data_IF_334869509387
#
_entry.id   IF_334869509387
#
_cell.length_a   1.000
_cell.length_b   1.000
_cell.length_c   1.000
_cell.angle_alpha   90.00
_cell.angle_beta   90.00
_cell.angle_gamma   90.00
#
_symmetry.space_group_name_H-M   'P 1'
#
loop_
_entity.id
_entity.type
_entity.pdbx_description
1 polymer ?
#
# COMPACT_ATOMS: atom_id res chain seq x y z
N UNK A 1 12.55 16.79 -4.89
CA UNK A 1 11.06 17.13 -5.19
C UNK A 1 10.88 18.70 -4.61
N UNK A 2 10.51 19.34 -5.68
CA UNK A 2 10.75 20.87 -5.12
C UNK A 2 9.46 21.55 -5.00
N UNK A 3 8.46 20.94 -5.21
CA UNK A 3 7.12 21.28 -4.35
C UNK A 3 6.32 19.91 -4.54
N UNK A 4 5.28 19.93 -3.79
CA UNK A 4 4.21 18.98 -3.80
C UNK A 4 3.02 19.12 -4.63
N UNK A 5 3.32 17.62 -5.39
CA UNK A 5 2.73 17.37 -6.47
C UNK A 5 1.15 16.18 -6.51
N UNK A 6 0.55 16.70 -6.95
CA UNK A 6 -0.46 15.31 -6.53
C UNK A 6 -0.24 14.14 -7.69
N UNK A 7 0.78 13.84 -8.16
CA UNK A 7 1.49 12.65 -9.47
C UNK A 7 2.20 12.00 -8.42
N UNK A 8 2.34 12.52 -7.00
CA UNK A 8 2.78 11.95 -5.82
C UNK A 8 1.85 11.98 -4.30
N UNK A 9 1.47 10.44 -4.20
CA UNK A 9 0.25 10.71 -3.25
C UNK A 9 0.71 9.85 -2.30
N UNK A 10 1.01 9.95 -0.67
CA UNK A 10 1.25 9.14 0.34
C UNK A 10 -0.02 8.38 1.22
N UNK A 11 -0.09 7.67 1.32
CA UNK A 11 -1.09 6.83 2.04
C UNK A 11 -0.05 6.24 3.44
N UNK A 12 -0.85 7.19 4.69
CA UNK A 12 -0.41 7.21 5.82
C UNK A 12 -1.19 5.97 6.45
N UNK A 13 -0.19 5.36 7.56
CA UNK A 13 -0.95 4.05 8.28
C UNK A 13 -2.29 4.90 9.20
N UNK A 14 -2.31 5.86 9.63
CA UNK A 14 -3.61 5.57 10.29
C UNK A 14 -5.25 6.45 9.15
N UNK A 15 -4.49 6.04 8.25
CA UNK A 15 -6.01 6.39 7.15
C UNK A 15 -5.81 7.87 6.66
N UNK A 16 -5.87 8.78 7.33
CA UNK A 16 -5.46 9.97 7.24
C UNK A 16 -7.17 10.80 6.55
N UNK A 17 -7.98 9.82 6.94
CA UNK A 17 -9.90 9.99 6.82
C UNK A 17 -10.30 11.34 7.62
N UNK A 18 -11.17 12.33 7.03
CA UNK A 18 -11.91 13.35 7.20
C UNK A 18 -12.94 12.60 8.06
N UNK A 19 -13.13 12.42 9.74
CA UNK A 19 -14.13 11.86 10.76
C UNK A 19 -15.40 12.25 10.31
N UNK A 20 -15.83 13.79 9.74
CA UNK A 20 -17.40 14.49 9.82
C UNK A 20 -17.18 14.22 8.34
N UNK A 21 -16.63 13.96 7.31
CA UNK A 21 -16.72 13.65 6.18
C UNK A 21 -17.47 12.36 5.82
N UNK A 22 -18.54 11.55 5.00
CA UNK A 22 -19.03 10.43 4.27
C UNK A 22 -17.69 9.87 3.36
N UNK A 23 -17.85 8.24 3.08
CA UNK A 23 -17.13 7.87 2.06
C UNK A 23 -16.45 8.63 0.83
N UNK A 24 -17.83 8.90 0.66
CA UNK A 24 -17.87 9.24 -0.91
C UNK A 24 -17.30 10.91 -0.72
N UNK A 25 -17.36 11.69 0.00
CA UNK A 25 -16.51 12.79 0.30
C UNK A 25 -15.26 12.85 0.75
N UNK A 26 -14.88 11.80 1.05
CA UNK A 26 -13.43 11.44 1.58
C UNK A 26 -12.82 11.39 0.42
N UNK A 27 -13.33 10.27 -0.47
CA UNK A 27 -12.74 10.05 -1.63
C UNK A 27 -12.58 11.48 -3.21
N UNK A 28 -13.95 12.37 -2.91
CA UNK A 28 -13.74 13.56 -3.78
C UNK A 28 -12.79 14.68 -3.60
N UNK A 29 -12.24 14.54 -2.05
CA UNK A 29 -11.23 15.54 -1.63
C UNK A 29 -9.88 15.99 -2.71
N UNK A 30 -9.43 14.91 -3.26
CA UNK A 30 -8.13 15.90 -3.61
C UNK A 30 -9.05 16.12 -4.99
N UNK A 31 -9.96 15.64 -5.57
CA UNK A 31 -10.76 16.60 -6.99
C UNK A 31 -11.19 18.08 -6.70
N UNK A 32 -11.59 17.65 -5.42
CA UNK A 32 -12.28 19.34 -5.13
C UNK A 32 -11.36 20.24 -5.10
N UNK A 33 -9.93 19.51 -4.81
CA UNK A 33 -8.63 20.55 -5.06
C UNK A 33 -8.02 21.39 -6.59
N UNK A 34 -8.56 19.84 -7.21
CA UNK A 34 -8.02 20.39 -8.60
C UNK A 34 -9.44 20.45 -9.09
N UNK A 35 -10.17 21.01 -8.70
CA UNK A 35 -11.50 22.13 -8.95
C UNK A 35 -12.26 21.35 -10.35
N UNK A 36 -12.23 19.82 -10.04
CA UNK A 36 -13.57 19.47 -11.17
C UNK A 36 -14.51 19.25 -10.68
N UNK A 37 -15.80 19.59 -11.91
CA UNK A 37 -16.79 19.70 -11.30
C UNK A 37 -17.71 18.97 -10.32
N UNK A 38 -18.77 19.24 -9.60
CA UNK A 38 -19.31 18.49 -8.69
C UNK A 38 -19.77 17.03 -9.69
N UNK A 39 -20.53 17.06 -10.33
CA UNK A 39 -20.73 15.83 -11.40
C UNK A 39 -19.79 14.98 -11.43
N UNK A 40 -18.92 15.02 -12.25
CA UNK A 40 -17.66 14.85 -12.53
C UNK A 40 -16.66 13.80 -11.37
N UNK A 41 -17.19 14.93 -10.43
CA UNK A 41 -16.06 14.33 -8.92
C UNK A 41 -17.15 12.99 -8.50
N UNK A 42 -18.31 13.26 -8.31
CA UNK A 42 -19.04 11.98 -8.24
C UNK A 42 -18.97 10.70 -8.90
N UNK A 43 -18.84 11.04 -10.19
CA UNK A 43 -18.98 10.07 -11.17
C UNK A 43 -17.09 9.38 -10.53
N UNK A 44 -16.21 10.26 -10.88
CA UNK A 44 -15.07 9.34 -10.41
C UNK A 44 -14.55 8.84 -9.42
N UNK A 45 -15.19 9.53 -7.75
CA UNK A 45 -15.56 8.77 -7.18
C UNK A 45 -16.22 7.65 -6.73
N UNK A 46 -17.04 7.78 -7.09
CA UNK A 46 -17.90 6.47 -7.34
C UNK A 46 -17.28 5.24 -7.88
N UNK A 47 -16.57 5.54 -9.20
CA UNK A 47 -16.05 4.48 -9.84
C UNK A 47 -14.48 3.68 -8.88
N UNK A 48 -13.91 4.93 -8.45
CA UNK A 48 -12.90 4.42 -7.25
C UNK A 48 -13.28 3.42 -5.81
N UNK A 49 -14.46 4.03 -5.49
CA UNK A 49 -15.10 3.29 -4.37
C UNK A 49 -15.93 2.04 -4.88
N UNK A 50 -15.89 1.72 -6.54
CA UNK A 50 -16.39 0.51 -6.81
C UNK A 50 -14.90 -0.45 -6.90
N UNK A 51 -14.25 0.05 -7.29
CA UNK A 51 -13.37 -0.53 -7.50
C UNK A 51 -12.17 -1.10 -6.57
N UNK A 52 -12.26 -0.47 -5.04
CA UNK A 52 -11.72 -0.98 -4.06
C UNK A 52 -12.37 -1.70 -3.49
N UNK A 53 -13.90 -2.24 -3.68
CA UNK A 53 -15.08 -2.98 -3.10
C UNK A 53 -15.90 -2.35 -2.20
N UNK A 54 -16.29 -1.03 -1.90
CA UNK A 54 -16.96 -0.43 -0.83
C UNK A 54 -18.15 0.38 -1.79
N UNK A 55 -18.53 -0.48 -2.69
CA UNK A 55 -20.24 0.06 -3.59
C UNK A 55 -21.04 -0.21 -2.36
N UNK A 56 -22.16 0.64 -1.70
CA UNK A 56 -23.43 0.27 -0.92
C UNK A 56 -22.55 1.34 0.93
N UNK A 57 -21.12 1.55 0.59
CA UNK A 57 -20.92 2.37 1.57
C UNK A 57 -20.54 3.63 1.43
N UNK A 58 -21.05 4.43 0.46
CA UNK A 58 -20.70 6.05 -0.31
C UNK A 58 -21.29 6.85 1.02
N UNK A 59 -22.43 6.91 1.59
CA UNK A 59 -22.76 7.77 2.68
C UNK A 59 -22.36 7.60 4.30
N UNK A 60 -21.78 6.57 4.30
CA UNK A 60 -21.08 5.83 5.80
C UNK A 60 -20.10 7.16 6.20
N UNK A 61 -19.83 7.13 7.14
CA UNK A 61 -18.70 7.69 7.89
C UNK A 61 -17.76 7.25 8.32
N UNK A 62 -16.47 7.15 8.47
CA UNK A 62 -15.35 6.46 8.94
C UNK A 62 -15.68 5.60 9.89
N UNK A 63 -16.20 6.90 11.35
CA UNK A 63 -16.98 5.98 12.73
C UNK A 63 -17.65 4.37 12.42
N UNK A 64 -18.18 3.80 10.93
CA UNK A 64 -18.77 3.42 10.74
C UNK A 64 -18.55 1.83 9.86
N UNK A 65 -17.12 1.89 10.09
CA UNK A 65 -16.24 1.45 8.95
C UNK A 65 -15.43 0.74 9.77
N UNK A 66 -14.99 -0.11 9.35
CA UNK A 66 -13.84 -1.37 9.44
C UNK A 66 -12.46 -1.04 9.69
N UNK A 67 -11.57 -1.08 10.32
CA UNK A 67 -10.21 -0.99 10.04
C UNK A 67 -9.74 -1.08 8.16
N UNK A 68 -10.10 -2.54 8.37
CA UNK A 68 -9.89 -2.55 6.54
C UNK A 68 -10.96 -1.59 5.53
N UNK A 69 -12.18 -1.60 5.93
CA UNK A 69 -12.94 -0.52 4.40
C UNK A 69 -12.39 1.03 4.70
N UNK A 70 -11.39 1.54 6.25
CA UNK A 70 -11.05 3.05 6.15
C UNK A 70 -9.62 2.82 5.40
N UNK A 71 -9.35 2.03 5.40
CA UNK A 71 -7.31 1.62 4.41
C UNK A 71 -8.08 1.57 3.08
N UNK A 72 -9.23 1.29 2.42
CA UNK A 72 -9.98 1.02 1.28
C UNK A 72 -10.57 2.25 0.90
N UNK A 73 -10.73 2.98 1.74
CA UNK A 73 -11.37 4.66 1.60
C UNK A 73 -10.04 5.64 1.29
N UNK A 74 -9.03 5.06 2.01
CA UNK A 74 -8.01 6.04 1.82
C UNK A 74 -6.98 5.60 0.46
N UNK A 75 -7.18 4.39 -0.01
CA UNK A 75 -6.44 4.08 -1.33
C UNK A 75 -7.50 4.55 -2.12
N UNK A 76 -8.87 4.41 -2.32
CA UNK A 76 -9.79 4.85 -3.46
C UNK A 76 -9.72 6.41 -3.65
N UNK A 77 -9.01 7.29 -2.17
CA UNK A 77 -9.14 8.89 -2.06
C UNK A 77 -7.31 9.31 -2.88
N UNK A 78 -6.86 8.12 -2.43
CA UNK A 78 -5.20 8.40 -3.42
C UNK A 78 -5.89 8.27 -4.73
N UNK A 79 -6.54 6.73 -5.46
CA UNK A 79 -6.28 6.50 -6.91
C UNK A 79 -7.46 7.69 -7.39
N UNK A 80 -8.25 8.46 -6.75
CA UNK A 80 -9.10 9.27 -7.30
C UNK A 80 -8.68 10.63 -7.98
N UNK A 81 -7.65 10.93 -7.50
CA UNK A 81 -6.28 12.19 -7.68
C UNK A 81 -5.88 11.50 -8.94
N UNK A 82 -5.55 10.51 -9.85
CA UNK A 82 -4.71 9.86 -10.62
C UNK A 82 -3.31 10.22 -10.68
N UNK A 83 -2.88 9.50 -9.52
CA UNK A 83 -1.37 9.87 -9.05
C UNK A 83 -0.45 9.07 -10.30
N UNK A 84 1.06 9.19 -10.78
CA UNK A 84 1.66 8.69 -11.25
C UNK A 84 2.71 7.59 -10.38
N UNK A 85 2.68 7.52 -8.99
CA UNK A 85 3.33 6.75 -7.63
C UNK A 85 2.71 7.16 -6.86
N UNK A 86 1.95 6.08 -6.22
CA UNK A 86 1.68 5.78 -4.60
C UNK A 86 2.77 5.30 -3.86
N UNK A 87 2.64 6.17 -2.58
CA UNK A 87 3.68 5.82 -1.13
C UNK A 87 2.40 5.08 -0.55
N UNK A 88 3.01 4.35 0.30
CA UNK A 88 2.16 3.70 1.13
C UNK A 88 3.59 3.07 2.43
N UNK A 89 2.90 3.80 3.40
CA UNK A 89 4.00 3.62 4.82
C UNK A 89 2.92 2.78 5.96
N UNK A 90 3.37 1.61 6.01
CA UNK A 90 2.98 0.42 6.98
C UNK A 90 1.47 0.01 6.25
N UNK A 91 0.72 -0.07 5.58
CA UNK A 91 -0.32 -0.32 5.01
C UNK A 91 -1.65 -1.19 5.77
N UNK A 92 -0.51 -2.24 6.28
CA UNK A 92 -1.32 -3.13 6.28
C UNK A 92 -1.38 -3.40 7.94
N UNK A 93 -0.99 -2.62 8.55
CA UNK A 93 -0.08 -2.54 9.94
C UNK A 93 -1.08 -2.79 11.30
N UNK A 94 -2.73 -2.32 11.12
CA UNK A 94 -3.74 -2.35 11.90
C UNK A 94 -4.55 -3.49 11.36
N UNK A 95 -4.41 -3.94 10.36
CA UNK A 95 -5.42 -5.25 9.95
C UNK A 95 -5.26 -6.77 10.66
N UNK A 96 -6.36 -7.70 10.55
CA UNK A 96 -6.37 -8.79 11.04
C UNK A 96 -6.24 -9.68 9.50
N UNK A 97 -5.69 -10.89 10.50
CA UNK A 97 -4.69 -11.17 8.87
C UNK A 97 -5.68 -11.71 7.67
N UNK A 98 -6.50 -12.01 7.87
CA UNK A 98 -7.98 -12.30 6.46
C UNK A 98 -8.02 -11.01 5.83
N UNK A 99 -8.33 -10.08 6.56
CA UNK A 99 -8.65 -8.40 6.01
C UNK A 99 -6.83 -8.02 4.99
N UNK A 100 -5.81 -8.37 6.38
CA UNK A 100 -4.80 -8.05 5.17
C UNK A 100 -4.36 -8.66 3.87
N UNK A 101 -4.73 -9.84 4.26
CA UNK A 101 -4.49 -11.05 2.62
C UNK A 101 -5.03 -10.33 1.32
N UNK A 102 -6.74 -10.13 2.00
CA UNK A 102 -7.41 -9.80 1.09
C UNK A 102 -7.26 -8.44 0.22
N UNK A 103 -7.16 -7.40 0.78
CA UNK A 103 -6.90 -6.15 0.66
C UNK A 103 -5.18 -6.23 -0.16
N UNK A 104 -4.31 -6.92 0.23
CA UNK A 104 -2.92 -7.27 -0.34
C UNK A 104 -3.12 -7.41 -2.06
N UNK A 105 -4.01 -8.53 -2.08
CA UNK A 105 -4.35 -8.96 -3.27
C UNK A 105 -5.28 -7.90 -4.37
N UNK A 106 -6.20 -6.94 -3.44
CA UNK A 106 -6.89 -6.56 -4.16
C UNK A 106 -5.99 -5.20 -4.56
N UNK A 107 -4.78 -4.62 -4.13
CA UNK A 107 -3.62 -4.05 -4.30
C UNK A 107 -2.97 -4.62 -5.82
N UNK A 108 -2.85 -5.61 -5.68
CA UNK A 108 -1.93 -6.53 -6.78
C UNK A 108 -2.83 -6.31 -8.03
N UNK A 109 -4.38 -6.28 -7.88
CA UNK A 109 -5.35 -6.23 -8.90
C UNK A 109 -5.30 -4.92 -9.37
N UNK A 110 -5.43 -3.85 -8.72
CA UNK A 110 -5.71 -2.42 -8.90
C UNK A 110 -4.36 -2.32 -9.61
N UNK A 111 -3.02 -2.20 -9.38
CA UNK A 111 -1.57 -1.83 -9.70
C UNK A 111 -1.50 -2.62 -11.09
N UNK A 112 -2.24 -3.55 -11.48
CA UNK A 112 -2.09 -3.64 -12.67
C UNK A 112 -3.22 -2.90 -13.74
N UNK A 113 -4.69 -3.44 -13.06
CA UNK A 113 -5.59 -2.70 -14.05
C UNK A 113 -5.31 -0.97 -14.12
N UNK A 114 -4.41 -0.45 -13.25
CA UNK A 114 -4.87 0.70 -13.09
C UNK A 114 -3.30 1.43 -13.75
N UNK A 115 -2.31 0.53 -14.09
CA UNK A 115 -1.11 0.60 -14.58
C UNK A 115 -0.47 1.59 -13.65
N UNK A 116 0.16 1.39 -12.26
CA UNK A 116 0.24 2.35 -11.32
C UNK A 116 1.57 2.04 -10.87
N UNK A 117 2.25 3.06 -10.33
CA UNK A 117 3.50 2.39 -9.49
C UNK A 117 3.50 2.23 -7.75
N UNK A 118 3.45 1.58 -7.15
CA UNK A 118 3.76 1.72 -5.87
C UNK A 118 4.69 1.54 -4.84
N UNK A 119 5.01 2.25 -4.35
CA UNK A 119 6.16 2.25 -3.30
C UNK A 119 5.79 2.02 -2.00
N UNK A 120 6.05 0.99 -1.22
CA UNK A 120 5.44 0.58 -0.25
C UNK A 120 6.54 0.44 1.06
N UNK A 121 6.58 1.21 2.14
CA UNK A 121 7.18 0.65 3.58
C UNK A 121 6.65 -0.49 4.37
N UNK A 122 7.32 -1.39 4.51
CA UNK A 122 7.14 -2.74 5.57
C UNK A 122 8.13 -3.32 6.02
N UNK A 123 8.01 -3.69 7.17
CA UNK A 123 8.72 -4.13 8.20
C UNK A 123 8.64 -6.14 7.97
N UNK A 124 7.29 -6.42 7.43
CA UNK A 124 6.86 -7.51 7.08
C UNK A 124 7.76 -8.08 5.54
N UNK A 125 8.54 -9.72 6.16
CA UNK A 125 9.19 -10.06 5.40
C UNK A 125 7.75 -10.38 3.77
N UNK A 126 6.94 -11.04 4.06
CA UNK A 126 6.33 -11.71 3.61
C UNK A 126 5.54 -10.87 2.50
N UNK A 127 4.91 -9.85 3.21
CA UNK A 127 4.27 -8.61 2.44
C UNK A 127 5.19 -8.20 1.37
N UNK A 128 6.26 -7.70 1.64
CA UNK A 128 7.66 -7.63 0.58
C UNK A 128 7.62 -8.46 -0.65
N UNK A 129 7.80 -9.32 0.15
CA UNK A 129 7.70 -10.44 -1.12
C UNK A 129 6.88 -10.60 -2.02
N UNK A 130 5.43 -11.18 -1.71
CA UNK A 130 4.30 -11.07 -2.00
C UNK A 130 3.50 -9.82 -3.21
N UNK A 131 4.03 -8.61 -2.64
CA UNK A 131 3.53 -7.76 -3.46
C UNK A 131 4.60 -6.59 -4.35
N UNK A 132 5.63 -7.20 -3.75
CA UNK A 132 6.74 -6.30 -4.94
C UNK A 132 7.50 -6.87 -5.88
N UNK A 133 8.00 -6.06 -7.03
CA UNK A 133 8.30 -6.75 -8.19
C UNK A 133 10.23 -6.47 -7.45
N UNK A 134 10.63 -5.45 -6.57
CA UNK A 134 11.59 -4.61 -6.71
C UNK A 134 11.80 -5.03 -4.95
N UNK A 135 12.74 -5.26 -4.21
CA UNK A 135 12.78 -4.98 -2.53
C UNK A 135 14.27 -4.38 -2.10
N UNK A 136 14.17 -3.34 -1.60
CA UNK A 136 15.00 -2.60 -1.21
C UNK A 136 15.41 -2.21 -0.20
N UNK A 137 16.14 -3.25 0.60
CA UNK A 137 16.26 -3.41 1.85
C UNK A 137 17.99 -2.45 2.25
N UNK A 138 17.07 -1.63 3.78
CA UNK A 138 17.63 -0.47 4.37
C UNK A 138 18.84 -0.91 5.40
N UNK A 139 19.90 -0.26 5.06
CA UNK A 139 20.78 -0.51 6.58
C UNK A 139 20.02 0.52 7.40
N UNK A 140 19.86 0.46 8.80
CA UNK A 140 19.93 1.04 9.70
C UNK A 140 21.48 1.26 10.15
N UNK A 141 22.39 0.84 9.94
CA UNK A 141 23.79 1.24 10.89
C UNK A 141 24.44 1.73 9.91
N UNK A 142 24.61 1.75 8.71
CA UNK A 142 25.33 2.97 7.57
C UNK A 142 24.22 3.68 7.25
N UNK A 143 22.63 3.67 7.31
CA UNK A 143 22.15 4.64 6.54
C UNK A 143 21.83 4.73 5.26
N UNK A 144 22.25 3.76 4.47
CA UNK A 144 21.85 3.37 3.45
C UNK A 144 21.48 2.03 2.69
N UNK A 145 21.37 1.96 1.31
CA UNK A 145 20.60 0.41 0.73
C UNK A 145 21.94 -0.45 0.98
N UNK A 146 21.15 -1.40 1.80
CA UNK A 146 21.93 -2.73 1.78
C UNK A 146 22.16 -4.01 0.74
N UNK A 147 20.98 -3.89 0.37
CA UNK A 147 20.63 -4.65 -1.01
C UNK A 147 19.35 -4.24 -1.57
N UNK A 148 19.39 -4.80 -2.90
CA UNK A 148 18.20 -4.65 -3.87
C UNK A 148 18.24 -6.35 -4.36
N UNK A 149 16.72 -7.14 -3.89
CA UNK A 149 16.67 -8.04 -4.69
C UNK A 149 15.73 -7.69 -5.44
N UNK A 150 15.64 -8.66 -7.07
CA UNK A 150 14.20 -9.04 -7.69
C UNK A 150 13.80 -9.68 -7.49
N UNK A 151 12.05 -9.72 -7.68
CA UNK A 151 11.12 -11.01 -7.31
C UNK A 151 10.62 -11.38 -8.65
N UNK A 152 11.48 -12.50 -8.80
CA UNK A 152 11.03 -13.09 -10.49
C UNK A 152 9.67 -13.96 -9.75
N UNK A 153 8.47 -13.74 -9.54
CA UNK A 153 7.70 -14.34 -9.67
C UNK A 153 6.25 -14.54 -10.86
N UNK A 154 5.63 -15.29 -10.94
CA UNK A 154 4.41 -15.28 -12.25
C UNK A 154 3.30 -14.16 -11.19
N UNK A 155 2.66 -13.60 -12.06
CA UNK A 155 1.62 -12.42 -11.82
C UNK A 155 0.70 -13.35 -10.75
N UNK A 156 0.28 -14.32 -11.18
CA UNK A 156 -0.55 -15.37 -10.12
C UNK A 156 -0.18 -15.44 -8.63
N UNK A 157 -0.03 -14.72 -7.89
CA UNK A 157 1.35 -14.74 -6.67
C UNK A 157 0.78 -15.82 -5.69
N UNK A 158 1.23 -17.05 -5.37
CA UNK A 158 0.81 -17.74 -4.71
C UNK A 158 1.73 -17.99 -3.30
N UNK A 159 1.24 -17.84 -2.13
CA UNK A 159 1.68 -17.39 -1.15
C UNK A 159 2.84 -19.17 -0.38
N UNK A 160 2.20 -20.11 -1.14
CA UNK A 160 2.62 -21.65 -0.75
C UNK A 160 3.76 -21.90 -1.90
N UNK A 161 3.62 -21.31 -3.16
CA UNK A 161 4.91 -21.93 -4.25
C UNK A 161 6.34 -21.83 -3.49
N UNK A 162 7.00 -22.81 -4.38
CA UNK A 162 8.45 -22.78 -4.06
C UNK A 162 8.95 -21.67 -4.25
N UNK A 163 8.18 -20.55 -5.25
CA UNK A 163 9.23 -19.56 -5.93
C UNK A 163 9.34 -18.56 -5.33
N UNK A 164 8.08 -18.68 -4.54
CA UNK A 164 7.53 -17.43 -3.21
C UNK A 164 7.97 -17.97 -1.51
N UNK A 165 8.81 -18.99 -1.50
CA UNK A 165 9.18 -19.56 -0.71
C UNK A 165 10.82 -19.34 -0.62
N UNK A 166 11.24 -19.53 -1.64
CA UNK A 166 12.90 -19.40 -1.96
C UNK A 166 12.63 -17.44 -1.82
N UNK A 167 11.95 -16.95 -2.38
CA UNK A 167 12.46 -15.47 -2.54
C UNK A 167 12.30 -15.30 -1.14
N UNK A 168 11.06 -15.49 -0.07
CA UNK A 168 11.27 -14.47 1.07
C UNK A 168 12.51 -15.15 2.06
N UNK A 169 13.12 -16.59 1.53
CA UNK A 169 14.57 -17.14 2.40
C UNK A 169 15.40 -16.56 2.00
N UNK A 170 15.58 -16.30 0.70
CA UNK A 170 16.56 -15.07 0.42
C UNK A 170 16.43 -13.87 0.79
N UNK A 171 15.52 -13.29 1.01
CA UNK A 171 15.29 -12.07 1.80
C UNK A 171 15.64 -11.93 3.33
N UNK A 172 14.88 -13.25 3.86
CA UNK A 172 15.33 -13.23 5.45
C UNK A 172 16.68 -13.81 5.86
N UNK A 173 17.91 -13.95 4.94
CA UNK A 173 19.17 -14.81 5.23
C UNK A 173 19.78 -13.13 5.13
N UNK A 174 19.34 -11.98 4.21
CA UNK A 174 19.86 -10.91 4.04
C UNK A 174 19.54 -10.29 5.53
N UNK A 175 18.74 -9.99 6.44
CA UNK A 175 18.56 -9.75 7.58
C UNK A 175 19.63 -10.70 8.46
N UNK A 176 19.56 -11.55 8.32
CA UNK A 176 20.15 -12.50 9.51
C UNK A 176 21.67 -12.68 9.85
N UNK A 177 22.32 -12.26 8.37
CA UNK A 177 23.63 -12.11 8.25
C UNK A 177 23.93 -10.48 9.10
N UNK A 178 23.61 -10.12 9.46
CA UNK A 178 24.07 -8.82 10.93
C UNK A 178 23.69 -9.40 12.35
N UNK A 179 23.36 -10.54 12.46
CA UNK A 179 23.05 -11.20 14.08
C UNK A 179 23.77 -11.86 14.57
N UNK A 180 24.99 -12.86 13.45
CA UNK A 180 25.76 -13.67 13.84
C UNK A 180 27.12 -12.47 13.72
N UNK A 181 27.56 -11.58 13.57
CA UNK A 181 28.58 -10.59 13.47
C UNK A 181 28.52 -10.07 15.05
N UNK A 182 27.25 -9.82 15.32
CA UNK A 182 27.23 -9.10 16.47
C UNK A 182 27.40 -10.14 17.81
N UNK A 183 27.64 -11.63 17.86
CA UNK A 183 27.80 -12.28 19.09
C UNK A 183 29.39 -13.00 18.90
N UNK A 184 30.17 -12.89 18.06
CA UNK A 184 31.39 -12.71 18.74
C UNK A 184 32.12 -11.43 19.23
N UNK A 185 31.62 -10.72 20.02
CA UNK A 185 32.24 -9.46 20.94
C UNK A 185 32.11 -9.81 22.09
N UNK A 186 31.07 -10.79 22.37
CA UNK A 186 31.29 -11.12 23.82
C UNK A 186 31.75 -12.47 24.72
N UNK A 187 33.26 -12.24 24.59
CA UNK A 187 34.06 -13.34 25.45
C UNK A 187 34.85 -13.04 26.01
#
# INVERSE_FOLDING_TARGET
>A
VEKPSLKYITIFQNYGLFPWRSVLKNVELGLEKMKVPKEKREEIAMKNIELVGLKGSEHKHPAELSGGMKQRVSIARALAADPDVLFMDEPFGALDAITRMKLQDDILRICKEENKTIIFVTHDIEESVYLADRIVILDNANKGIKSIVNINMPEDRDRTSDDFLAARDKVFDIFKMKHEKRIEYYI
#
